data_IF_358911781781
#
_entry.id   IF_358911781781
#
_cell.length_a   1.000
_cell.length_b   1.000
_cell.length_c   1.000
_cell.angle_alpha   90.00
_cell.angle_beta   90.00
_cell.angle_gamma   90.00
#
_symmetry.space_group_name_H-M   'P 1'
#
loop_
_entity.id
_entity.type
_entity.pdbx_description
1 polymer ?
#
# COMPACT_ATOMS: atom_id res chain seq x y z
N UNK A 1 53.88 -8.51 34.77
CA UNK A 1 52.75 -9.07 34.08
C UNK A 1 51.14 -9.15 34.91
N UNK A 2 50.75 -8.24 34.86
CA UNK A 2 49.31 -7.81 35.49
C UNK A 2 48.05 -7.37 33.96
N UNK A 3 47.08 -7.91 34.17
CA UNK A 3 46.05 -8.09 33.05
C UNK A 3 44.99 -7.18 32.25
N UNK A 4 45.53 -7.10 31.12
CA UNK A 4 44.49 -6.22 30.03
C UNK A 4 43.38 -6.67 30.78
N UNK A 5 42.36 -5.61 30.77
CA UNK A 5 40.94 -5.86 30.91
C UNK A 5 40.15 -5.62 29.68
N UNK A 6 40.06 -6.60 28.79
CA UNK A 6 39.03 -6.18 27.60
C UNK A 6 38.06 -6.05 28.00
N UNK A 7 37.05 -4.25 27.89
CA UNK A 7 36.24 -4.04 28.08
C UNK A 7 35.42 -4.22 26.90
N UNK A 8 34.26 -5.16 26.52
CA UNK A 8 33.30 -5.21 26.12
C UNK A 8 32.37 -4.79 25.87
N UNK A 9 31.85 -3.60 24.98
CA UNK A 9 30.91 -2.64 24.82
C UNK A 9 30.14 -3.18 23.61
N UNK A 10 29.48 -4.54 24.43
CA UNK A 10 28.69 -4.80 23.72
C UNK A 10 27.15 -3.79 23.46
N UNK A 11 27.23 -2.78 22.20
CA UNK A 11 26.66 -2.19 21.60
C UNK A 11 25.21 -2.95 21.16
N UNK A 12 23.87 -2.92 22.31
CA UNK A 12 22.87 -3.20 21.99
C UNK A 12 21.93 -2.50 20.84
N UNK A 13 21.84 -2.70 19.63
CA UNK A 13 21.52 -1.85 18.76
C UNK A 13 20.22 -2.08 18.73
N UNK A 14 19.35 -1.59 19.90
CA UNK A 14 17.77 -1.62 19.66
C UNK A 14 17.17 -0.95 18.37
N UNK A 15 17.15 -2.11 17.65
CA UNK A 15 15.95 -1.67 16.38
C UNK A 15 14.62 -2.11 17.19
N UNK A 16 14.30 -0.79 17.34
CA UNK A 16 12.63 -0.45 17.59
C UNK A 16 12.07 -1.09 16.94
N UNK A 17 11.53 -1.80 16.45
CA UNK A 17 10.64 -2.77 15.89
C UNK A 17 9.21 -2.13 17.15
N UNK A 18 8.38 -1.34 16.33
CA UNK A 18 7.24 -0.77 17.19
C UNK A 18 6.19 -1.67 17.14
N UNK A 19 5.21 -1.54 17.50
CA UNK A 19 4.48 -2.79 18.02
C UNK A 19 3.80 -3.10 16.38
N UNK A 20 4.61 -4.23 15.52
CA UNK A 20 3.74 -4.66 14.85
C UNK A 20 2.27 -5.48 15.22
N UNK A 21 0.95 -4.53 15.12
CA UNK A 21 -0.34 -5.02 14.93
C UNK A 21 -0.57 -5.04 13.56
N UNK A 22 -0.96 -6.84 13.61
CA UNK A 22 -1.75 -6.85 11.98
C UNK A 22 -3.44 -6.65 12.28
N UNK A 23 -4.16 -6.59 10.97
CA UNK A 23 -4.96 -6.16 10.59
C UNK A 23 -5.82 -7.32 11.46
N UNK A 24 -7.48 -7.18 11.61
CA UNK A 24 -8.34 -8.40 12.38
C UNK A 24 -8.39 -9.08 11.37
N UNK A 25 -8.23 -10.29 12.05
CA UNK A 25 -8.20 -12.04 11.02
C UNK A 25 -9.12 -11.84 9.35
N UNK A 26 -10.81 -11.08 9.45
CA UNK A 26 -11.57 -10.77 8.81
C UNK A 26 -12.08 -9.37 8.19
N UNK A 27 -11.35 -8.52 8.62
CA UNK A 27 -10.89 -7.35 8.00
C UNK A 27 -10.11 -8.25 6.32
N UNK A 28 -10.38 -7.62 4.96
CA UNK A 28 -10.25 -7.79 3.71
C UNK A 28 -9.34 -6.74 3.28
N UNK A 29 -8.30 -7.19 2.80
CA UNK A 29 -7.15 -6.15 2.25
C UNK A 29 -7.13 -6.74 0.73
N UNK A 30 -7.30 -6.12 -0.41
CA UNK A 30 -6.60 -6.82 -1.80
C UNK A 30 -6.27 -5.20 -2.72
N UNK A 31 -5.58 -5.58 -3.45
CA UNK A 31 -4.62 -4.76 -4.61
C UNK A 31 -4.31 -5.39 -5.53
N UNK A 32 -4.91 -4.44 -6.70
CA UNK A 32 -4.89 -5.54 -8.16
C UNK A 32 -4.46 -4.27 -8.85
N UNK A 33 -2.98 -4.50 -9.97
CA UNK A 33 -3.19 -3.65 -11.41
C UNK A 33 -3.98 -3.92 -12.17
N UNK A 34 -4.25 -3.12 -12.81
CA UNK A 34 -4.99 -2.75 -13.69
C UNK A 34 -4.47 -1.96 -15.20
N UNK A 35 -4.75 -2.44 -16.48
CA UNK A 35 -4.18 -1.47 -17.56
C UNK A 35 -5.68 -0.93 -17.77
N UNK A 36 -5.62 0.39 -18.45
CA UNK A 36 -6.83 1.30 -18.47
C UNK A 36 -6.62 1.74 -20.06
N UNK A 37 -7.59 1.79 -20.78
CA UNK A 37 -7.90 2.51 -22.30
C UNK A 37 -6.60 2.16 -23.58
N UNK A 38 -6.60 3.21 -24.19
CA UNK A 38 -5.69 2.98 -25.59
C UNK A 38 -4.28 3.29 -25.22
N UNK A 39 -3.86 4.31 -24.42
CA UNK A 39 -2.98 4.42 -24.06
C UNK A 39 -2.27 3.38 -23.02
N UNK A 40 -2.67 2.19 -22.52
CA UNK A 40 -2.28 1.32 -21.37
C UNK A 40 -1.75 2.44 -20.35
N UNK A 41 -2.90 2.62 -19.43
CA UNK A 41 -2.55 3.53 -18.22
C UNK A 41 -2.67 2.61 -17.12
N UNK A 42 -1.25 2.04 -16.81
CA UNK A 42 -0.85 1.56 -15.24
C UNK A 42 -1.90 2.00 -14.35
N UNK A 43 -2.88 1.32 -13.53
CA UNK A 43 -3.49 1.60 -12.57
C UNK A 43 -3.03 0.61 -11.19
N UNK A 44 -2.84 0.97 -10.04
CA UNK A 44 -2.87 0.02 -8.31
C UNK A 44 -4.41 0.31 -7.69
N UNK A 45 -5.04 -0.08 -8.09
CA UNK A 45 -6.41 -0.72 -7.83
C UNK A 45 -6.39 -1.07 -5.71
N UNK A 46 -7.46 0.01 -5.00
CA UNK A 46 -6.97 -0.89 -3.79
C UNK A 46 -8.82 -1.02 -2.81
N UNK A 47 -8.83 -2.25 -2.26
CA UNK A 47 -10.07 -2.09 -1.76
C UNK A 47 -9.83 -2.87 -0.36
N UNK A 48 -10.57 -1.87 0.82
CA UNK A 48 -10.61 -2.68 2.13
C UNK A 48 -12.20 -2.79 2.01
N UNK A 49 -11.89 -3.57 3.21
CA UNK A 49 -13.35 -4.05 3.83
C UNK A 49 -13.15 -4.51 5.26
N UNK A 50 -14.12 -4.53 6.49
CA UNK A 50 -14.11 -4.65 7.32
C UNK A 50 -15.24 -5.41 7.49
N UNK A 51 -14.54 -6.58 8.23
CA UNK A 51 -16.32 -7.27 9.13
C UNK A 51 -16.87 -6.97 10.23
N UNK A 52 -16.06 -5.98 10.59
CA UNK A 52 -17.04 -5.40 12.01
C UNK A 52 -17.77 -3.95 11.43
N UNK A 53 -18.07 -3.76 9.99
CA UNK A 53 -18.92 -2.93 9.77
C UNK A 53 -19.73 -2.56 10.35
N UNK A 54 -19.66 -1.54 11.25
CA UNK A 54 -20.46 -0.68 12.39
C UNK A 54 -19.87 0.13 13.04
N UNK A 55 -18.63 0.55 12.57
CA UNK A 55 -18.05 1.87 13.04
C UNK A 55 -16.74 1.97 13.07
N UNK A 56 -15.71 1.17 12.39
CA UNK A 56 -14.19 1.28 12.19
C UNK A 56 -14.40 2.13 10.84
N UNK A 57 -14.34 3.60 10.95
CA UNK A 57 -13.45 4.45 10.70
C UNK A 57 -12.23 4.73 10.30
N UNK A 58 -11.51 3.64 9.12
CA UNK A 58 -10.48 4.41 8.55
C UNK A 58 -10.49 5.65 8.09
N UNK A 59 -9.14 6.27 8.14
CA UNK A 59 -9.41 7.84 7.64
C UNK A 59 -8.00 8.15 6.55
N UNK A 60 -7.20 6.77 6.94
CA UNK A 60 -6.02 7.19 6.56
C UNK A 60 -5.15 5.69 5.52
N UNK A 61 -5.16 5.39 4.42
CA UNK A 61 -3.93 4.17 4.16
C UNK A 61 -2.41 4.63 3.80
N UNK A 62 -1.78 4.04 3.89
CA UNK A 62 -0.56 3.94 3.84
C UNK A 62 0.13 2.59 3.39
N UNK A 63 1.04 2.45 1.67
CA UNK A 63 1.47 1.37 1.03
C UNK A 63 2.80 1.74 0.80
N UNK A 64 3.73 0.46 1.27
CA UNK A 64 5.00 0.73 1.44
C UNK A 64 5.12 2.21 2.46
N UNK A 65 5.24 2.96 2.61
CA UNK A 65 5.45 4.08 3.40
C UNK A 65 4.61 5.52 2.49
N UNK A 66 4.06 5.06 1.45
CA UNK A 66 3.02 6.30 0.79
C UNK A 66 1.58 6.50 0.89
N UNK A 67 0.98 7.56 1.09
CA UNK A 67 0.33 7.46 1.08
C UNK A 67 -0.64 7.44 0.40
N UNK A 68 -2.14 6.64 0.18
CA UNK A 68 -2.62 5.76 -0.92
C UNK A 68 -4.09 6.66 -0.90
N UNK A 69 -4.66 7.16 -1.65
CA UNK A 69 -5.96 7.88 -1.73
C UNK A 69 -6.79 7.23 -1.76
N UNK A 70 -7.39 6.85 -0.86
CA UNK A 70 -8.80 5.79 -0.64
C UNK A 70 -9.87 6.88 0.01
N UNK A 71 -11.26 6.54 -0.25
CA UNK A 71 -12.51 6.81 0.02
C UNK A 71 -13.01 6.19 0.54
N UNK A 72 -14.38 5.85 1.57
CA UNK A 72 -15.63 5.57 1.75
C UNK A 72 -16.70 5.24 0.36
N UNK A 73 -17.39 4.06 -0.08
CA UNK A 73 -17.71 3.55 -1.43
C UNK A 73 -18.89 4.34 -0.63
N UNK A 74 -20.32 5.31 -1.61
CA UNK A 74 -21.00 5.98 -1.36
C UNK A 74 -22.16 5.45 -1.37
N UNK A 75 -22.55 4.13 -1.07
CA UNK A 75 -23.55 3.65 -1.90
C UNK A 75 -24.12 1.97 -1.22
N UNK A 76 -22.82 1.41 -0.77
CA UNK A 76 -23.07 -0.32 -0.79
C UNK A 76 -23.39 -0.33 0.62
N UNK A 77 -24.34 -0.81 1.29
CA UNK A 77 -24.88 -1.81 2.82
C UNK A 77 -23.61 -2.39 3.43
N UNK A 78 -22.61 -3.05 2.40
CA UNK A 78 -21.33 -3.15 3.14
C UNK A 78 -20.44 -1.87 2.77
N UNK A 79 -19.85 -1.64 4.18
CA UNK A 79 -18.81 -0.37 3.98
C UNK A 79 -17.88 -1.14 3.13
N UNK A 80 -17.28 -0.49 1.87
CA UNK A 80 -16.03 -0.84 1.06
C UNK A 80 -15.20 0.49 1.43
N UNK A 81 -14.03 0.91 1.53
CA UNK A 81 -13.20 1.75 1.12
C UNK A 81 -12.46 1.50 0.02
N UNK A 82 -12.47 2.76 -1.02
CA UNK A 82 -12.01 2.01 -2.23
C UNK A 82 -10.99 3.33 -3.05
N UNK A 83 -9.86 2.87 -3.52
CA UNK A 83 -8.75 3.71 -3.96
C UNK A 83 -8.16 3.71 -5.21
N UNK A 84 -7.71 4.73 -6.27
CA UNK A 84 -6.72 4.38 -7.43
C UNK A 84 -5.57 5.11 -7.48
N UNK A 85 -4.88 4.73 -7.92
CA UNK A 85 -3.23 5.64 -8.36
C UNK A 85 -2.70 5.56 -9.43
N UNK A 86 -2.44 6.23 -10.27
CA UNK A 86 -1.86 5.64 -11.76
C UNK A 86 0.02 5.84 -11.07
N UNK A 87 0.24 4.59 -11.69
CA UNK A 87 1.53 3.99 -11.80
C UNK A 87 2.48 3.95 -13.06
N UNK A 88 2.24 4.18 -14.02
CA UNK A 88 2.71 4.96 -15.14
C UNK A 88 1.96 4.69 -16.31
N UNK A 89 2.07 5.89 -17.34
CA UNK A 89 1.42 5.80 -18.93
C UNK A 89 2.50 4.84 -19.88
N UNK A 90 2.01 3.96 -20.42
CA UNK A 90 2.39 3.05 -22.02
C UNK A 90 2.60 4.20 -22.82
N UNK A 91 3.66 4.63 -22.80
CA UNK A 91 3.55 5.81 -24.28
C UNK A 91 4.12 4.72 -25.41
N UNK A 92 3.10 4.34 -26.74
CA UNK A 92 2.99 4.43 -27.77
C UNK A 92 2.49 4.90 -28.92
N UNK A 93 2.30 6.03 -28.08
CA UNK A 93 1.58 7.02 -29.15
C UNK A 93 2.79 8.31 -29.55
N UNK A 94 3.01 8.32 -31.29
CA UNK A 94 3.96 8.99 -31.70
C UNK A 94 3.11 10.74 -31.32
N UNK A 95 3.92 11.26 -30.42
CA UNK A 95 4.10 13.15 -30.62
C UNK A 95 4.05 13.80 -29.57
N UNK A 96 3.13 13.09 -28.52
CA UNK A 96 2.92 13.99 -27.26
C UNK A 96 3.58 14.03 -25.83
N UNK A 97 4.06 14.72 -25.32
CA UNK A 97 5.40 14.79 -24.12
C UNK A 97 5.09 13.83 -22.80
N UNK A 98 6.14 13.21 -22.91
CA UNK A 98 6.35 12.36 -21.28
C UNK A 98 5.43 12.97 -19.91
N UNK A 99 4.23 12.29 -19.52
CA UNK A 99 3.42 12.76 -18.47
C UNK A 99 4.29 11.71 -17.36
N UNK A 100 5.58 12.41 -17.12
CA UNK A 100 6.31 12.53 -15.75
C UNK A 100 5.76 11.24 -14.94
N UNK A 101 6.14 10.13 -14.55
CA UNK A 101 5.43 9.08 -13.75
C UNK A 101 5.45 10.08 -12.50
N UNK A 102 4.46 10.31 -11.68
CA UNK A 102 4.63 11.01 -10.52
C UNK A 102 5.58 10.05 -9.29
N UNK A 103 6.76 10.59 -8.88
CA UNK A 103 7.81 9.17 -7.99
C UNK A 103 7.03 8.82 -6.87
N UNK A 104 6.32 9.69 -6.39
CA UNK A 104 5.41 8.82 -5.02
C UNK A 104 4.70 7.52 -5.06
N UNK A 105 4.69 7.20 -6.58
CA UNK A 105 3.66 5.98 -6.15
C UNK A 105 4.79 4.69 -7.10
N UNK A 106 5.98 5.00 -8.03
CA UNK A 106 6.80 4.49 -9.19
C UNK A 106 7.36 3.18 -7.73
N UNK A 107 7.59 3.16 -6.53
CA UNK A 107 8.08 1.87 -5.76
C UNK A 107 6.95 0.85 -6.11
N UNK A 108 5.56 1.14 -6.60
CA UNK A 108 5.04 0.02 -6.59
C UNK A 108 4.84 -0.28 -7.81
N UNK A 109 5.43 0.32 -8.48
CA UNK A 109 5.26 -0.55 -10.02
C UNK A 109 5.93 -1.57 -10.54
N UNK A 110 6.81 -2.04 -9.77
CA UNK A 110 6.91 -4.02 -9.54
C UNK A 110 7.32 -4.66 -8.22
N UNK A 111 6.09 -4.09 -7.73
CA UNK A 111 6.03 -4.90 -5.54
C UNK A 111 5.39 -6.47 -6.35
N UNK A 112 6.03 -7.26 -6.26
CA UNK A 112 4.71 -8.13 -5.93
C UNK A 112 4.13 -8.34 -4.98
N UNK A 113 4.39 -8.13 -4.11
CA UNK A 113 3.98 -8.05 -2.70
C UNK A 113 4.38 -6.41 -1.83
N UNK A 114 3.21 -6.31 -0.82
CA UNK A 114 3.34 -4.76 -0.13
C UNK A 114 2.52 -4.75 1.02
N UNK A 115 3.66 -3.86 1.86
CA UNK A 115 2.55 -3.52 3.54
C UNK A 115 1.86 -2.80 3.23
N UNK A 116 0.90 -2.95 3.43
CA UNK A 116 -0.78 -1.91 3.90
C UNK A 116 -0.72 -1.68 5.19
N UNK A 117 -0.45 -0.49 5.94
CA UNK A 117 -1.23 0.39 6.70
C UNK A 117 -2.34 0.98 6.79
N UNK A 118 -2.83 0.91 7.98
CA UNK A 118 -4.45 1.37 7.78
C UNK A 118 -4.43 2.06 9.33
N UNK A 119 -4.83 3.55 9.13
CA UNK A 119 -4.64 4.33 10.19
C UNK A 119 -6.76 5.08 10.74
N UNK A 120 -6.76 5.24 12.17
CA UNK A 120 -8.19 5.44 12.64
C UNK A 120 -7.83 6.62 13.51
N UNK A 121 -8.57 8.19 12.65
CA UNK A 121 -8.38 9.19 14.06
C UNK A 121 -6.43 9.44 13.54
N UNK A 122 -5.99 9.47 12.96
CA UNK A 122 -4.12 9.44 12.80
C UNK A 122 -3.32 8.56 13.59
N UNK A 123 -4.20 7.18 14.39
CA UNK A 123 -3.43 6.17 15.00
C UNK A 123 -3.53 5.07 14.27
N UNK A 124 -2.29 4.57 14.72
CA UNK A 124 -1.91 3.01 13.64
C UNK A 124 -2.65 2.01 14.43
N UNK A 125 -3.94 1.41 13.25
CA UNK A 125 -4.92 0.83 13.49
C UNK A 125 -4.19 -0.73 13.21
N UNK A 126 -3.68 -1.22 12.31
CA UNK A 126 -3.20 -2.48 11.67
C UNK A 126 -1.82 -2.65 10.69
N UNK A 127 -1.59 -3.39 10.10
CA UNK A 127 -1.23 -3.90 8.64
C UNK A 127 -1.25 -4.93 8.25
N UNK A 128 -1.17 -4.87 7.00
CA UNK A 128 -0.86 -6.31 6.60
C UNK A 128 -0.26 -6.59 4.88
N UNK A 129 0.53 -7.67 4.83
CA UNK A 129 0.94 -7.76 3.85
C UNK A 129 0.31 -8.57 3.28
N UNK A 130 0.11 -7.76 1.67
CA UNK A 130 -1.23 -7.90 0.56
C UNK A 130 -0.03 -8.36 -0.68
N UNK A 131 -0.70 -9.67 -1.32
CA UNK A 131 -0.14 -9.51 -2.62
C UNK A 131 -0.68 -8.99 -3.71
N UNK A 132 -0.13 -8.40 -4.76
CA UNK A 132 -0.70 -7.43 -5.47
C UNK A 132 -1.07 -7.94 -6.80
N UNK A 133 -2.07 -8.26 -7.51
CA UNK A 133 -2.73 -8.81 -8.35
C UNK A 133 -2.34 -8.32 -9.46
N UNK A 134 -2.49 -9.54 -10.26
CA UNK A 134 -2.52 -8.55 -12.00
C UNK A 134 -3.82 -9.25 -12.57
N UNK A 135 -4.34 -8.00 -13.33
CA UNK A 135 -5.77 -8.62 -14.15
C UNK A 135 -5.66 -8.27 -15.96
N UNK A 136 -5.29 -9.13 -16.79
CA UNK A 136 -4.57 -8.80 -18.08
C UNK A 136 -5.76 -8.66 -19.10
N UNK A 137 -7.18 -7.84 -18.73
CA UNK A 137 -8.38 -8.01 -18.67
C UNK A 137 -8.63 -7.49 -20.07
N UNK A 138 -7.75 -6.45 -19.85
CA UNK A 138 -8.21 -5.05 -21.12
C UNK A 138 -7.40 -4.37 -22.31
N UNK A 139 -6.29 -5.40 -22.98
CA UNK A 139 -5.71 -5.34 -23.80
C UNK A 139 -6.27 -6.54 -24.69
N UNK A 140 -7.08 -5.99 -25.59
CA UNK A 140 -7.78 -6.84 -27.15
C UNK A 140 -7.39 -5.73 -28.23
#
# INVERSE_FOLDING_TARGET
MKKLIAIFVASLVLISCGPQKDLPEGDMVRLQRSVTGIQGIRMLNFWYQSQYANGTQVDSVVVEGVHFPAQWAPTTEIQIMEGQVMLEVRSDAEGEPEVQPHPVYGVLMNASEVTVELYIQGEFYGLRSVKIDYRDEDVQ
#
